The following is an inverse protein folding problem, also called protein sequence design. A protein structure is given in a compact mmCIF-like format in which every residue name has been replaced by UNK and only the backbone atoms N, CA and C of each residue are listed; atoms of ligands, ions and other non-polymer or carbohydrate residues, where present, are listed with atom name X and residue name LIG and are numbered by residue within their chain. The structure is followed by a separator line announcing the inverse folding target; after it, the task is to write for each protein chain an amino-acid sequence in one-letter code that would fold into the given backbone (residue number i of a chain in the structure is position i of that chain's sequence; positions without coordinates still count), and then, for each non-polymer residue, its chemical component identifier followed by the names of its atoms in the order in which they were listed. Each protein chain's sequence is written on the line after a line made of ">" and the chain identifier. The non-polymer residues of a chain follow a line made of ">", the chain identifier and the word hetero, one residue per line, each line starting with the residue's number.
data_IF_831813668961
#
_entry.id   IF_831813668961
#
_cell.length_a   1.000
_cell.length_b   1.000
_cell.length_c   1.000
_cell.angle_alpha   90.00
_cell.angle_beta   90.00
_cell.angle_gamma   90.00
#
_symmetry.space_group_name_H-M   'P 1'
#
loop_
_entity.id
_entity.type
_entity.pdbx_description
1 polymer ?
#
# COMPACT_ATOMS: atom_id res chain seq x y z
N UNK A 1 -2.94 49.29 -12.29
CA UNK A 1 -2.12 48.11 -11.77
C UNK A 1 -3.53 46.92 -12.45
N UNK A 2 -2.74 46.06 -13.26
CA UNK A 2 -4.00 45.26 -13.68
C UNK A 2 -4.34 43.94 -12.36
N UNK A 3 -4.83 43.19 -12.90
CA UNK A 3 -5.59 42.11 -11.71
C UNK A 3 -4.82 41.23 -11.49
N UNK A 4 -3.14 40.79 -12.39
CA UNK A 4 -2.46 39.85 -12.28
C UNK A 4 -1.31 41.02 -11.33
N UNK A 5 -1.11 42.33 -11.65
CA UNK A 5 0.18 42.96 -11.36
C UNK A 5 -0.48 43.17 -9.48
N UNK A 6 -2.09 43.26 -9.15
CA UNK A 6 -2.33 42.97 -7.67
C UNK A 6 -2.15 42.00 -6.99
N UNK A 7 -2.10 40.57 -7.66
CA UNK A 7 -2.23 39.29 -6.95
C UNK A 7 -0.91 39.20 -6.36
N UNK A 8 0.26 39.50 -7.56
CA UNK A 8 1.69 39.56 -7.25
C UNK A 8 2.48 40.82 -6.24
N UNK A 9 1.46 41.63 -6.25
CA UNK A 9 2.14 43.08 -4.96
C UNK A 9 1.28 42.11 -3.56
N UNK A 10 0.09 41.72 -3.88
CA UNK A 10 -0.50 40.86 -2.56
C UNK A 10 0.59 39.63 -2.25
N UNK A 11 0.97 38.78 -3.01
CA UNK A 11 1.69 38.35 -2.84
C UNK A 11 2.89 38.23 -2.40
N UNK A 12 3.90 39.26 -2.67
CA UNK A 12 5.08 39.79 -1.85
C UNK A 12 4.84 40.78 -0.81
N UNK A 13 4.05 41.42 -0.27
CA UNK A 13 3.51 42.10 0.77
C UNK A 13 2.96 41.02 1.59
N UNK A 14 2.48 39.55 1.45
CA UNK A 14 2.52 38.75 2.37
C UNK A 14 3.18 37.79 2.82
N UNK A 15 3.98 37.74 1.82
CA UNK A 15 5.29 36.86 2.12
C UNK A 15 6.67 38.16 3.01
N UNK A 16 6.13 39.15 3.14
CA UNK A 16 7.27 40.10 3.83
C UNK A 16 8.52 40.25 2.70
N UNK A 17 8.51 39.79 1.79
CA UNK A 17 9.38 40.50 0.67
C UNK A 17 9.09 42.20 0.23
N UNK A 18 8.55 42.71 0.29
CA UNK A 18 8.29 44.10 -0.01
C UNK A 18 7.42 44.51 1.48
N UNK A 19 7.87 45.76 1.65
CA UNK A 19 7.70 46.58 2.75
C UNK A 19 6.73 48.02 2.33
N UNK A 20 5.32 47.86 2.41
CA UNK A 20 4.66 48.88 2.28
C UNK A 20 5.34 50.60 3.41
N UNK A 21 4.97 51.28 2.45
CA UNK A 21 5.47 52.64 3.75
C UNK A 21 4.33 52.44 4.56
N UNK A 22 3.84 52.52 5.25
CA UNK A 22 2.71 52.28 6.05
C UNK A 22 2.37 53.58 6.84
N UNK A 23 3.58 54.32 6.93
CA UNK A 23 3.75 55.72 7.83
C UNK A 23 2.48 56.40 6.85
N UNK A 24 2.61 56.25 5.63
CA UNK A 24 1.70 57.04 4.65
C UNK A 24 -0.10 56.67 4.66
N UNK A 25 -0.08 55.08 4.94
CA UNK A 25 -1.41 55.16 4.94
C UNK A 25 -1.92 54.05 6.07
N UNK A 26 -2.32 54.75 7.39
CA UNK A 26 -2.39 54.46 8.81
C UNK A 26 -3.79 53.42 8.31
N UNK A 27 -4.70 53.60 7.67
CA UNK A 27 -5.81 52.71 7.46
C UNK A 27 -5.38 51.41 6.71
N UNK A 28 -4.31 50.89 5.95
CA UNK A 28 -3.81 50.29 5.37
C UNK A 28 -3.41 49.35 6.10
N UNK A 29 -2.30 50.00 7.66
CA UNK A 29 -1.72 49.30 8.66
C UNK A 29 -2.29 48.50 9.59
N UNK A 30 -4.06 49.45 10.32
CA UNK A 30 -4.73 48.50 11.01
C UNK A 30 -5.54 47.27 10.18
N UNK A 31 -5.63 47.46 8.60
CA UNK A 31 -6.00 46.01 8.10
C UNK A 31 -5.33 45.15 8.04
N UNK A 32 -3.86 45.29 7.72
CA UNK A 32 -2.63 44.64 7.61
C UNK A 32 -2.29 44.06 9.16
N UNK A 33 -2.89 44.61 10.08
CA UNK A 33 -2.72 44.19 11.34
C UNK A 33 -3.43 43.00 12.18
N UNK A 34 -4.46 43.22 11.19
CA UNK A 34 -6.14 42.59 11.65
C UNK A 34 -5.84 41.00 10.62
N UNK A 35 -5.48 41.50 9.78
CA UNK A 35 -5.20 40.17 8.71
C UNK A 35 -4.33 39.74 9.15
N UNK A 36 -2.67 39.48 9.97
CA UNK A 36 -1.94 38.92 10.26
C UNK A 36 -2.31 38.47 11.46
N UNK A 37 -3.21 38.81 12.27
CA UNK A 37 -3.61 38.22 13.70
C UNK A 37 -4.58 37.34 13.41
N UNK A 38 -5.52 37.25 12.22
CA UNK A 38 -6.05 36.16 12.27
C UNK A 38 -5.71 34.83 10.95
N UNK A 39 -4.47 35.31 10.60
CA UNK A 39 -3.52 34.65 10.13
C UNK A 39 -2.38 33.41 10.64
N UNK A 40 -2.14 33.84 12.30
CA UNK A 40 -1.84 33.51 13.07
C UNK A 40 -2.90 32.79 13.59
N UNK A 41 -4.07 32.73 14.21
CA UNK A 41 -4.95 32.45 14.12
C UNK A 41 -5.75 31.03 14.01
N UNK A 42 -4.98 31.36 12.17
CA UNK A 42 -5.78 29.82 11.40
C UNK A 42 -4.45 28.61 12.14
N UNK A 43 -5.06 27.36 12.40
CA UNK A 43 -4.13 26.19 12.09
C UNK A 43 -2.85 26.21 10.99
N UNK A 44 -1.53 26.10 11.27
CA UNK A 44 -0.81 25.99 10.22
C UNK A 44 -1.28 24.79 9.56
N UNK A 45 -1.44 23.97 8.37
CA UNK A 45 -1.62 23.03 7.45
C UNK A 45 -0.55 22.24 7.62
N UNK A 46 -0.94 20.87 7.98
CA UNK A 46 0.08 19.96 7.94
C UNK A 46 0.43 19.91 6.59
N UNK A 47 1.43 19.54 5.85
CA UNK A 47 1.43 19.00 4.55
C UNK A 47 2.74 17.93 4.45
N UNK A 48 1.36 16.89 3.93
CA UNK A 48 2.24 15.94 3.61
C UNK A 48 2.46 15.31 2.51
N UNK A 49 3.45 14.54 2.00
CA UNK A 49 4.04 14.45 0.76
C UNK A 49 3.03 13.22 0.27
N UNK A 50 2.31 13.90 -0.95
CA UNK A 50 1.71 12.66 -1.30
C UNK A 50 1.66 12.60 -2.84
N UNK A 51 0.59 11.52 -3.36
CA UNK A 51 0.44 11.63 -4.94
C UNK A 51 -0.81 12.01 -5.31
N UNK A 52 -0.63 13.25 -6.21
CA UNK A 52 -2.03 13.70 -6.86
C UNK A 52 -1.75 12.80 -8.33
N UNK A 53 -3.23 12.90 -8.47
CA UNK A 53 -3.87 12.69 -9.85
C UNK A 53 -3.20 12.93 -10.75
N UNK A 54 -2.72 12.64 -12.06
CA UNK A 54 -2.46 13.04 -13.26
C UNK A 54 -3.40 13.00 -14.30
N UNK A 55 -3.27 13.86 -15.45
CA UNK A 55 -3.91 13.41 -16.59
C UNK A 55 -3.92 12.17 -17.55
N UNK A 56 -4.80 11.76 -17.17
CA UNK A 56 -4.74 9.81 -18.13
C UNK A 56 -4.13 9.78 -19.73
N UNK A 57 -2.86 8.91 -19.70
CA UNK A 57 -2.54 9.13 -21.32
C UNK A 57 -2.45 7.70 -21.57
N UNK A 58 -2.99 6.96 -22.20
CA UNK A 58 -2.48 6.08 -22.53
C UNK A 58 -1.47 5.70 -23.37
N UNK A 59 -0.51 4.69 -23.02
CA UNK A 59 0.75 4.47 -23.81
C UNK A 59 0.69 3.20 -24.55
N UNK A 60 1.76 3.53 -25.65
CA UNK A 60 2.03 1.85 -26.66
C UNK A 60 2.88 1.00 -25.80
N UNK A 61 2.75 0.39 -26.60
CA UNK A 61 3.48 -0.90 -25.71
C UNK A 61 5.38 -0.79 -27.03
N UNK A 62 5.90 -1.38 -25.67
CA UNK A 62 7.44 -0.57 -26.39
C UNK A 62 8.24 -2.22 -26.71
N UNK A 63 7.88 -2.28 -28.44
CA UNK A 63 8.13 -3.84 -28.86
C UNK A 63 9.43 -4.09 -28.25
N UNK A 64 9.82 -5.46 -27.59
CA UNK A 64 10.88 -5.87 -26.90
C UNK A 64 11.77 -5.15 -25.74
N UNK A 65 10.86 -4.10 -25.79
CA UNK A 65 11.43 -2.72 -24.63
C UNK A 65 11.64 -1.69 -25.07
N UNK A 66 12.31 -1.79 -25.85
CA UNK A 66 12.94 -0.65 -27.11
C UNK A 66 11.88 0.27 -27.14
N UNK A 67 11.97 1.39 -26.57
CA UNK A 67 11.89 2.91 -26.37
C UNK A 67 11.25 3.34 -27.69
N UNK A 68 12.40 3.18 -28.77
CA UNK A 68 12.73 3.71 -29.91
C UNK A 68 11.59 3.18 -31.30
N UNK A 69 10.79 1.68 -30.49
CA UNK A 69 10.21 0.81 -31.59
C UNK A 69 8.48 0.54 -30.95
N UNK A 70 7.87 1.75 -30.93
CA UNK A 70 6.52 1.32 -30.28
C UNK A 70 5.12 1.14 -31.01
N UNK A 71 4.41 0.17 -30.60
CA UNK A 71 3.11 -0.41 -31.16
C UNK A 71 2.70 1.31 -31.81
N UNK A 72 2.26 0.84 -32.83
CA UNK A 72 1.03 1.95 -33.74
C UNK A 72 -0.28 2.08 -32.54
N UNK A 73 -0.86 1.49 -31.59
CA UNK A 73 -1.72 1.20 -30.96
C UNK A 73 -1.29 1.50 -29.92
N UNK A 74 -2.18 1.91 -29.33
CA UNK A 74 -1.85 2.27 -27.47
C UNK A 74 -2.39 1.74 -26.78
N UNK A 75 -1.87 1.05 -25.94
CA UNK A 75 -2.83 -0.07 -24.92
C UNK A 75 -4.29 0.49 -24.30
N UNK A 76 -5.30 0.66 -24.22
CA UNK A 76 -5.67 1.01 -23.15
C UNK A 76 -5.81 0.38 -21.90
N UNK A 77 -6.18 1.51 -20.96
CA UNK A 77 -6.02 0.61 -19.23
C UNK A 77 -6.69 -0.19 -18.72
N UNK A 78 -6.51 -1.32 -18.39
CA UNK A 78 -7.80 -2.19 -17.66
C UNK A 78 -7.21 -3.00 -16.78
N UNK A 79 -7.05 -3.66 -15.93
CA UNK A 79 -7.17 -4.60 -15.13
C UNK A 79 -6.86 -5.98 -15.72
N UNK A 80 -6.49 -6.78 -14.88
CA UNK A 80 -5.70 -7.89 -15.56
C UNK A 80 -6.92 -9.07 -15.50
N UNK A 81 -6.66 -9.44 -17.30
CA UNK A 81 -7.85 -10.48 -17.77
C UNK A 81 -7.98 -11.43 -17.06
N UNK A 82 -7.24 -12.12 -16.20
CA UNK A 82 -7.69 -13.20 -15.16
C UNK A 82 -8.08 -13.47 -13.95
N UNK A 83 -8.36 -11.67 -13.56
CA UNK A 83 -9.08 -11.52 -12.68
C UNK A 83 -10.26 -10.29 -13.24
N UNK A 84 -11.03 -11.15 -13.98
CA UNK A 84 -11.89 -9.76 -14.43
C UNK A 84 -11.78 -8.80 -15.51
N UNK A 85 -10.85 -8.42 -16.27
CA UNK A 85 -10.41 -7.79 -17.10
C UNK A 85 -11.51 -6.53 -17.57
N UNK A 86 -11.49 -5.51 -16.79
CA UNK A 86 -12.37 -5.25 -17.32
C UNK A 86 -11.29 -3.26 -17.45
N UNK A 87 -12.35 -2.59 -18.16
CA UNK A 87 -11.38 -1.10 -18.54
C UNK A 87 -10.98 -0.42 -17.05
N UNK A 88 -10.14 0.32 -16.54
CA UNK A 88 -9.97 1.43 -15.99
C UNK A 88 -10.59 2.86 -16.19
N UNK A 89 -11.97 2.64 -15.75
CA UNK A 89 -12.48 4.05 -16.17
C UNK A 89 -13.10 5.05 -14.60
N UNK A 90 -12.42 5.77 -13.89
CA UNK A 90 -12.77 6.69 -13.28
C UNK A 90 -12.55 7.95 -12.89
N UNK A 91 -13.27 8.29 -14.23
CA UNK A 91 -12.52 9.44 -14.75
C UNK A 91 -11.15 10.12 -14.50
N UNK A 92 -10.29 9.74 -13.89
CA UNK A 92 -9.26 10.10 -13.78
C UNK A 92 -7.59 9.05 -14.21
N UNK A 93 -6.70 8.78 -13.79
CA UNK A 93 -5.78 7.99 -13.97
C UNK A 93 -6.01 6.38 -14.01
N UNK A 94 -7.21 6.04 -13.47
CA UNK A 94 -7.31 4.58 -12.85
C UNK A 94 -7.01 3.89 -12.28
N UNK A 95 -5.75 4.70 -11.18
CA UNK A 95 -4.91 4.10 -10.01
C UNK A 95 -5.76 3.66 -8.95
N UNK A 96 -7.27 4.42 -8.65
CA UNK A 96 -8.01 4.66 -7.20
C UNK A 96 -9.06 3.55 -7.84
N UNK A 97 -9.54 3.27 -9.11
CA UNK A 97 -10.17 1.91 -9.56
C UNK A 97 -9.03 0.50 -9.21
N UNK A 98 -8.20 0.31 -10.08
CA UNK A 98 -6.89 -0.64 -10.19
C UNK A 98 -7.22 -1.05 -8.42
N UNK A 99 -6.52 0.16 -7.40
CA UNK A 99 -6.64 -0.24 -6.45
C UNK A 99 -7.80 -1.03 -5.82
N UNK A 100 -8.96 -0.24 -5.73
CA UNK A 100 -9.94 -0.76 -5.42
C UNK A 100 -10.29 -2.13 -5.33
N UNK A 101 -9.80 -2.78 -7.20
CA UNK A 101 -10.33 -3.72 -7.52
C UNK A 101 -8.80 -4.81 -6.91
N UNK A 102 -7.85 -4.22 -6.68
CA UNK A 102 -6.64 -5.15 -6.23
C UNK A 102 -7.00 -5.28 -4.54
N UNK A 103 -7.80 -4.65 -3.94
CA UNK A 103 -8.62 -4.94 -2.21
C UNK A 103 -9.68 -5.45 -2.17
N UNK A 104 -10.00 -5.47 -3.24
CA UNK A 104 -12.01 -6.24 -3.12
C UNK A 104 -11.34 -7.64 -2.84
N UNK A 105 -13.06 -8.10 -1.88
CA UNK A 105 -12.93 -9.13 -1.01
C UNK A 105 -13.34 -10.16 -2.35
N UNK A 106 -13.60 -10.12 -3.98
CA UNK A 106 -13.18 -11.07 -4.70
C UNK A 106 -12.47 -10.91 -5.41
N UNK A 107 -11.46 -10.56 -5.03
CA UNK A 107 -10.00 -10.83 -5.66
C UNK A 107 -9.31 -11.88 -4.97
N UNK A 108 -9.57 -13.21 -5.83
CA UNK A 108 -9.11 -14.45 -4.89
C UNK A 108 -7.75 -14.29 -4.15
N UNK A 109 -6.71 -13.30 -4.64
CA UNK A 109 -5.61 -13.62 -4.46
C UNK A 109 -4.94 -12.89 -3.28
N UNK A 110 -5.18 -11.48 -3.53
CA UNK A 110 -4.83 -10.17 -2.27
C UNK A 110 -4.53 -11.31 -0.94
N UNK A 111 -5.79 -11.69 -0.66
CA UNK A 111 -6.39 -12.18 0.81
C UNK A 111 -5.13 -13.28 1.27
N UNK A 112 -5.00 -14.29 0.34
CA UNK A 112 -4.49 -15.43 0.35
C UNK A 112 -2.88 -14.64 0.07
N UNK A 113 -2.46 -14.08 -0.55
CA UNK A 113 -0.77 -13.75 -0.51
C UNK A 113 -0.27 -12.80 0.88
N UNK A 114 -1.61 -11.96 1.10
CA UNK A 114 -1.08 -11.33 2.99
C UNK A 114 -1.24 -12.27 4.15
N UNK A 115 -1.80 -13.19 3.91
CA UNK A 115 -1.92 -14.27 4.77
C UNK A 115 -0.90 -15.43 4.64
N UNK A 116 -0.60 -15.49 3.61
CA UNK A 116 0.67 -16.35 3.50
C UNK A 116 2.04 -15.76 3.91
N UNK A 117 1.72 -14.53 3.49
CA UNK A 117 3.13 -13.61 4.16
C UNK A 117 3.08 -13.65 5.59
N UNK A 118 2.27 -13.61 6.28
CA UNK A 118 2.04 -13.07 7.54
C UNK A 118 2.43 -14.53 8.35
N UNK A 119 1.98 -15.59 7.78
CA UNK A 119 1.66 -17.10 8.32
C UNK A 119 3.58 -17.06 7.76
N UNK A 120 4.21 -17.02 6.86
CA UNK A 120 5.53 -17.07 6.54
C UNK A 120 6.53 -16.58 8.13
N UNK A 121 6.06 -15.32 7.91
CA UNK A 121 6.72 -14.20 9.24
C UNK A 121 6.26 -15.16 10.70
N UNK A 122 5.40 -15.81 10.97
CA UNK A 122 4.82 -16.18 12.06
C UNK A 122 5.51 -17.69 12.20
N UNK A 123 5.65 -18.52 11.42
CA UNK A 123 6.10 -19.92 11.37
C UNK A 123 7.48 -20.43 10.75
N UNK A 124 7.96 -19.21 10.09
CA UNK A 124 9.52 -19.11 9.54
C UNK A 124 8.99 -19.88 7.78
N UNK A 125 7.79 -20.39 7.77
CA UNK A 125 8.01 -20.41 6.09
C UNK A 125 6.44 -20.67 6.07
N UNK A 126 5.92 -20.07 4.72
CA UNK A 126 5.00 -19.95 4.27
C UNK A 126 4.04 -21.59 3.96
N UNK A 127 2.38 -21.40 3.92
CA UNK A 127 1.60 -22.18 3.42
C UNK A 127 2.13 -22.64 2.13
N UNK A 128 2.36 -21.87 1.12
CA UNK A 128 2.42 -21.73 -0.04
C UNK A 128 4.46 -21.27 0.29
N UNK A 129 5.22 -22.15 -0.10
CA UNK A 129 6.79 -21.87 -0.09
C UNK A 129 7.61 -20.13 -0.95
N UNK A 130 6.71 -20.37 -2.13
CA UNK A 130 7.09 -19.57 -2.89
C UNK A 130 6.44 -18.12 -2.29
N UNK A 131 6.76 -17.32 -1.38
CA UNK A 131 5.69 -16.18 -0.79
C UNK A 131 5.23 -15.22 -2.00
N UNK A 132 6.65 -14.97 -2.44
CA UNK A 132 5.76 -13.92 -3.39
C UNK A 132 5.53 -14.29 -4.90
N UNK A 133 5.36 -15.67 -5.23
CA UNK A 133 5.11 -16.04 -6.45
C UNK A 133 3.51 -17.39 -6.60
N UNK A 134 2.52 -16.36 -6.62
CA UNK A 134 1.28 -17.15 -6.71
C UNK A 134 0.87 -17.89 -7.96
N UNK A 135 1.72 -16.98 -8.84
CA UNK A 135 1.53 -17.39 -10.26
C UNK A 135 1.48 -19.29 -10.90
N UNK A 136 1.73 -19.15 -12.38
CA UNK A 136 1.57 -20.26 -12.57
C UNK A 136 3.08 -21.42 -12.66
N UNK A 137 3.95 -20.51 -11.83
CA UNK A 137 5.73 -20.85 -11.95
C UNK A 137 5.42 -20.99 -10.13
N UNK A 138 4.74 -20.27 -9.53
CA UNK A 138 4.81 -20.78 -8.19
C UNK A 138 4.61 -22.24 -7.34
N UNK A 139 4.99 -22.27 -6.35
CA UNK A 139 4.68 -23.90 -5.53
C UNK A 139 3.26 -24.01 -5.32
N UNK A 140 3.47 -25.59 -4.85
CA UNK A 140 1.55 -25.76 -4.57
C UNK A 140 1.89 -25.26 -2.62
N UNK A 141 0.62 -24.80 -1.99
CA UNK A 141 0.24 -24.87 -0.97
C UNK A 141 0.25 -26.03 -0.01
N UNK A 142 1.16 -26.33 0.67
CA UNK A 142 1.27 -27.67 1.89
C UNK A 142 -0.24 -27.84 2.09
N UNK A 143 -1.11 -26.87 2.86
CA UNK A 143 -2.17 -26.69 3.00
C UNK A 143 -3.17 -25.82 2.66
N UNK A 144 -4.09 -26.17 1.12
CA UNK A 144 -4.72 -24.99 0.36
C UNK A 144 -5.66 -25.12 1.16
N UNK A 145 -6.76 -25.54 1.76
CA UNK A 145 -8.34 -25.29 2.43
C UNK A 145 -7.48 -24.41 3.63
N UNK A 146 -6.64 -24.47 4.42
CA UNK A 146 -6.06 -23.35 5.82
C UNK A 146 -6.13 -22.35 4.81
N UNK A 147 -5.22 -22.39 3.78
CA UNK A 147 -4.58 -21.14 3.64
C UNK A 147 -6.32 -20.27 3.19
N UNK A 148 -6.92 -20.99 2.21
CA UNK A 148 -8.09 -20.49 2.16
C UNK A 148 -9.26 -19.46 3.06
N UNK A 149 -9.51 -20.77 4.35
CA UNK A 149 -9.95 -20.27 5.64
C UNK A 149 -9.56 -19.47 6.08
N UNK A 150 -8.40 -19.31 5.92
CA UNK A 150 -7.81 -18.10 6.89
C UNK A 150 -7.65 -17.04 5.83
N UNK A 151 -7.65 -16.74 4.60
CA UNK A 151 -7.67 -15.42 3.39
C UNK A 151 -9.40 -15.32 3.45
N UNK A 152 -10.41 -15.85 3.94
CA UNK A 152 -11.66 -15.91 3.64
C UNK A 152 -12.01 -15.19 5.31
N UNK A 153 -11.22 -15.71 6.59
CA UNK A 153 -11.65 -15.01 7.01
C UNK A 153 -11.21 -13.69 8.08
N UNK A 154 -9.78 -13.96 7.14
CA UNK A 154 -9.25 -12.07 7.09
C UNK A 154 -10.25 -11.35 6.08
N UNK A 155 -10.31 -11.59 5.44
CA UNK A 155 -11.34 -10.73 5.06
C UNK A 155 -12.58 -10.05 5.42
N UNK A 156 -13.15 -10.94 5.76
CA UNK A 156 -14.53 -11.18 7.26
C UNK A 156 -14.38 -10.77 8.22
N UNK A 157 -12.82 -10.35 8.94
CA UNK A 157 -12.45 -9.51 9.63
C UNK A 157 -11.75 -8.25 9.67
N UNK A 158 -12.39 -7.69 8.23
CA UNK A 158 -12.28 -6.35 7.59
C UNK A 158 -10.51 -6.46 7.95
N UNK A 159 -9.88 -6.87 6.82
CA UNK A 159 -8.59 -6.82 6.64
C UNK A 159 -7.38 -6.68 7.81
N UNK A 160 -7.89 -7.18 9.15
CA UNK A 160 -7.29 -6.77 10.55
C UNK A 160 -5.54 -7.63 10.33
N UNK A 161 -4.77 -7.08 10.03
CA UNK A 161 -3.45 -7.51 10.64
C UNK A 161 -2.95 -8.16 11.83
N UNK A 162 -3.91 -7.45 12.56
CA UNK A 162 -3.71 -7.62 14.19
C UNK A 162 -4.22 -8.68 14.40
N UNK A 163 -5.47 -8.75 13.76
CA UNK A 163 -6.76 -10.26 14.68
C UNK A 163 -6.13 -11.23 14.29
N UNK A 164 -5.42 -11.50 12.98
CA UNK A 164 -4.81 -12.46 12.25
C UNK A 164 -3.67 -12.99 13.07
N UNK A 165 -2.79 -11.83 13.49
CA UNK A 165 -1.30 -12.46 13.91
C UNK A 165 -2.02 -12.74 15.48
N UNK A 166 -2.89 -12.43 16.30
CA UNK A 166 -3.53 -13.17 17.44
C UNK A 166 -3.68 -14.15 17.67
N UNK A 167 -4.76 -14.61 16.39
CA UNK A 167 -5.52 -15.97 15.78
C UNK A 167 -4.40 -16.93 15.81
N UNK A 168 -3.05 -17.02 15.11
CA UNK A 168 -2.13 -17.34 15.01
C UNK A 168 -1.45 -17.78 16.22
N UNK A 169 -0.16 -16.89 16.64
CA UNK A 169 0.37 -16.97 17.95
C UNK A 169 -1.12 -17.90 19.15
N UNK A 170 -2.25 -17.60 19.10
CA UNK A 170 -3.04 -18.65 20.25
C UNK A 170 -3.41 -19.96 20.01
N UNK A 171 -2.61 -20.33 18.15
CA UNK A 171 -2.87 -22.02 17.89
C UNK A 171 -2.17 -22.76 18.72
N UNK A 172 -2.59 -23.65 18.89
CA UNK A 172 -1.73 -24.85 19.49
C UNK A 172 -0.54 -25.32 18.96
N UNK A 173 -0.17 -24.92 17.10
CA UNK A 173 0.77 -25.45 16.42
C UNK A 173 1.28 -23.94 16.81
N UNK A 174 1.04 -22.96 17.11
CA UNK A 174 2.44 -21.74 17.46
C UNK A 174 3.05 -22.45 19.12
N UNK A 175 2.32 -22.92 20.03
CA UNK A 175 2.59 -23.22 20.98
C UNK A 175 3.50 -24.72 21.32
N UNK A 176 3.29 -25.22 20.17
CA UNK A 176 3.81 -26.52 20.27
C UNK A 176 5.35 -26.45 20.68
N UNK A 177 6.03 -27.35 20.91
CA UNK A 177 7.60 -27.54 21.29
C UNK A 177 8.78 -27.54 20.22
N UNK A 178 9.66 -26.96 20.01
CA UNK A 178 10.66 -26.50 18.54
C UNK A 178 11.39 -27.99 18.94
N UNK A 179 11.81 -28.73 20.19
CA UNK A 179 12.48 -29.84 20.20
C UNK A 179 11.88 -30.97 19.49
N UNK A 180 12.16 -31.95 18.08
CA UNK A 180 11.84 -32.62 17.49
C UNK A 180 11.42 -33.90 18.48
N UNK A 181 10.23 -34.54 18.66
CA UNK A 181 10.59 -36.02 19.03
C UNK A 181 10.71 -37.15 18.64
N UNK A 182 10.85 -38.64 18.89
CA UNK A 182 11.26 -39.55 18.20
C UNK A 182 10.31 -39.51 16.68
N UNK A 183 11.45 -39.53 16.09
CA UNK A 183 10.60 -40.22 14.71
C UNK A 183 10.50 -38.60 13.83
N UNK A 184 10.49 -37.92 14.78
CA UNK A 184 9.49 -36.51 13.60
C UNK A 184 10.77 -36.11 12.32
N UNK A 185 11.83 -36.32 13.09
CA UNK A 185 12.85 -36.23 11.61
C UNK A 185 13.04 -36.81 10.53
N UNK A 186 12.48 -37.50 11.18
CA UNK A 186 12.94 -38.76 9.66
C UNK A 186 11.34 -38.90 8.85
N UNK A 187 10.23 -38.65 9.23
CA UNK A 187 8.51 -38.64 8.90
C UNK A 187 8.61 -37.31 8.41
N UNK A 188 9.03 -35.83 8.77
CA UNK A 188 9.01 -35.20 8.18
C UNK A 188 10.23 -34.21 8.44
N UNK A 189 10.92 -34.31 7.83
CA UNK A 189 12.68 -33.65 7.71
C UNK A 189 12.28 -32.23 7.64
N UNK A 190 11.34 -31.76 6.74
CA UNK A 190 11.08 -29.63 6.19
C UNK A 190 10.06 -29.64 7.49
N UNK A 191 9.25 -30.43 8.40
CA UNK A 191 8.33 -29.68 9.31
C UNK A 191 6.83 -28.93 8.38
N UNK A 192 6.75 -29.90 6.77
CA UNK A 192 5.73 -29.41 6.47
C UNK A 192 4.25 -29.38 7.04
N UNK A 193 3.99 -30.79 7.72
CA UNK A 193 2.91 -30.77 8.78
C UNK A 193 2.95 -29.78 9.89
N UNK A 194 4.30 -29.45 10.15
CA UNK A 194 3.70 -28.39 11.26
C UNK A 194 3.66 -29.46 12.27
N UNK A 195 4.55 -30.42 12.73
CA UNK A 195 4.80 -31.56 13.91
C UNK A 195 5.33 -30.50 15.11
N UNK A 196 6.35 -29.79 14.79
CA UNK A 196 7.04 -28.77 15.96
C UNK A 196 7.00 -27.49 15.83
N UNK A 197 6.73 -26.60 16.85
CA UNK A 197 7.11 -25.15 16.02
C UNK A 197 8.58 -24.99 15.35
N UNK A 198 8.93 -23.95 14.23
CA UNK A 198 10.46 -24.26 13.58
C UNK A 198 11.35 -22.89 14.70
N UNK A 199 12.62 -23.81 14.89
CA UNK A 199 13.27 -22.52 15.65
C UNK A 199 13.69 -21.29 14.21
N UNK A 200 13.32 -20.35 14.59
CA UNK A 200 13.57 -19.01 13.66
C UNK A 200 15.18 -18.51 14.78
N UNK A 201 16.11 -17.97 14.09
CA UNK A 201 16.35 -16.45 14.57
C UNK A 201 16.20 -15.68 14.85
N UNK A 202 16.11 -14.87 15.69
CA UNK A 202 15.43 -13.40 15.89
C UNK A 202 16.56 -12.20 15.26
N UNK A 203 15.87 -11.62 14.76
CA UNK A 203 16.28 -10.46 13.96
C UNK A 203 16.78 -9.35 14.90
N UNK A 204 18.58 -8.85 15.04
CA UNK A 204 19.13 -8.04 15.57
C UNK A 204 18.56 -6.96 16.42
N UNK A 205 17.39 -6.26 15.77
CA UNK A 205 16.76 -5.22 16.08
C UNK A 205 15.63 -6.02 17.40
N UNK A 206 15.09 -7.15 16.95
CA UNK A 206 14.33 -7.52 18.47
C UNK A 206 15.09 -8.55 19.60
N UNK A 207 16.91 -8.47 19.66
CA UNK A 207 17.82 -8.98 20.98
C UNK A 207 17.66 -7.25 21.64
#
# INVERSE_FOLDING_TARGET
>A
IGPEQREVLGALLQSGLMHPDLGKHPEIKGKLEAFRRIAEELPRPVYVRSVVDGVPTEQPVYLRGDHRNVSQNANPRHFLDGLGGAPLDDGGSGRLDWAKRVASADNPLTARVRVNRIWSRVFGRGLLASVDDFGKMGGKASHPELLDYLAHSFVENGWSTKKLIRRLVLTRTFQMSSVPGPGMLTADPTNIYLQRMPVARMDAEAI
#
